data_IF_088792912913
#
_entry.id   IF_088792912913
#
_cell.length_a   1.000
_cell.length_b   1.000
_cell.length_c   1.000
_cell.angle_alpha   90.00
_cell.angle_beta   90.00
_cell.angle_gamma   90.00
#
_symmetry.space_group_name_H-M   'P 1'
#
loop_
_entity.id
_entity.type
_entity.pdbx_description
1 polymer ?
#
# COMPACT_ATOMS: atom_id res chain seq x y z
N UNK A 1 54.21 -30.25 13.90
CA UNK A 1 53.89 -28.81 13.39
C UNK A 1 52.71 -28.52 12.34
N UNK A 2 51.67 -29.12 12.67
CA UNK A 2 50.30 -29.07 11.62
C UNK A 2 49.11 -28.76 12.66
N UNK A 3 49.24 -28.67 13.80
CA UNK A 3 47.99 -28.59 15.23
C UNK A 3 47.81 -27.24 15.40
N UNK A 4 48.31 -26.10 15.11
CA UNK A 4 48.58 -25.06 16.06
C UNK A 4 48.09 -23.84 14.61
N UNK A 5 48.12 -24.01 13.63
CA UNK A 5 47.30 -23.35 12.20
C UNK A 5 46.05 -23.40 12.11
N UNK A 6 45.26 -24.69 13.25
CA UNK A 6 44.10 -25.16 12.41
C UNK A 6 43.61 -23.79 14.12
N UNK A 7 44.03 -23.71 14.69
CA UNK A 7 43.38 -23.26 15.76
C UNK A 7 43.29 -21.52 16.03
N UNK A 8 44.30 -21.35 15.15
CA UNK A 8 44.22 -19.65 14.84
C UNK A 8 43.01 -19.30 13.56
N UNK A 9 42.94 -19.88 12.79
CA UNK A 9 41.87 -19.73 11.74
C UNK A 9 40.58 -20.49 12.54
N UNK A 10 40.23 -21.40 13.27
CA UNK A 10 39.36 -21.82 13.91
C UNK A 10 38.76 -20.11 14.60
N UNK A 11 39.50 -19.91 15.66
CA UNK A 11 39.64 -18.63 16.68
C UNK A 11 38.89 -17.25 15.63
N UNK A 12 39.77 -16.74 14.35
CA UNK A 12 39.74 -15.90 13.67
C UNK A 12 38.47 -16.02 12.84
N UNK A 13 37.42 -17.52 12.72
CA UNK A 13 36.11 -17.07 11.84
C UNK A 13 35.14 -16.98 13.11
N UNK A 14 35.36 -17.35 14.17
CA UNK A 14 34.52 -16.90 15.90
C UNK A 14 34.20 -15.58 16.10
N UNK A 15 35.23 -14.98 15.64
CA UNK A 15 35.52 -13.22 15.64
C UNK A 15 34.71 -12.69 14.59
N UNK A 16 34.58 -13.53 13.67
CA UNK A 16 34.12 -12.99 12.08
C UNK A 16 32.38 -13.47 12.53
N UNK A 17 32.02 -14.86 13.09
CA UNK A 17 31.04 -15.24 13.54
C UNK A 17 30.55 -14.01 14.66
N UNK A 18 30.73 -13.62 15.40
CA UNK A 18 30.72 -12.76 16.35
C UNK A 18 29.91 -11.33 16.29
N UNK A 19 30.70 -11.00 14.33
CA UNK A 19 30.12 -9.86 14.37
C UNK A 19 28.99 -9.74 12.96
N UNK A 20 28.68 -10.66 12.78
CA UNK A 20 27.41 -11.47 11.57
C UNK A 20 26.41 -11.79 12.88
N UNK A 21 25.13 -11.26 12.06
CA UNK A 21 23.82 -11.88 13.44
C UNK A 21 23.53 -13.61 12.96
N UNK A 22 24.24 -14.00 13.28
CA UNK A 22 23.70 -15.98 13.44
C UNK A 22 22.15 -16.25 13.34
N UNK A 23 21.89 -17.01 12.92
CA UNK A 23 20.78 -17.38 13.16
C UNK A 23 21.01 -18.38 14.07
N UNK A 24 20.63 -18.59 15.47
CA UNK A 24 20.91 -19.85 16.22
C UNK A 24 19.28 -20.53 16.96
N UNK A 25 19.05 -21.96 16.34
CA UNK A 25 17.72 -22.64 17.15
C UNK A 25 16.69 -22.42 16.32
N UNK A 26 17.08 -21.91 15.05
CA UNK A 26 15.73 -21.50 13.79
C UNK A 26 16.01 -23.01 12.96
N UNK A 27 14.88 -23.16 11.97
CA UNK A 27 14.79 -24.20 11.08
C UNK A 27 15.35 -23.58 9.77
N UNK A 28 16.22 -24.72 9.32
CA UNK A 28 16.56 -24.11 7.87
C UNK A 28 15.68 -23.42 6.77
N UNK A 29 14.46 -23.77 6.78
CA UNK A 29 13.46 -23.25 6.07
C UNK A 29 13.37 -21.47 6.37
N UNK A 30 13.24 -21.29 7.60
CA UNK A 30 12.85 -20.27 8.02
C UNK A 30 14.29 -19.09 8.24
N UNK A 31 15.57 -19.64 7.66
CA UNK A 31 16.63 -18.86 7.78
C UNK A 31 16.70 -18.56 6.84
N UNK A 32 15.98 -19.01 5.56
CA UNK A 32 16.01 -18.67 4.04
C UNK A 32 15.32 -18.12 3.65
N UNK A 33 14.09 -17.71 4.37
CA UNK A 33 12.96 -16.97 4.38
C UNK A 33 12.99 -15.50 5.01
N UNK A 34 14.16 -15.46 6.20
CA UNK A 34 14.98 -14.39 6.38
C UNK A 34 15.61 -13.77 5.92
N UNK A 35 16.41 -14.78 4.97
CA UNK A 35 17.76 -13.87 4.24
C UNK A 35 16.49 -13.24 3.19
N UNK A 36 15.52 -13.88 2.64
CA UNK A 36 15.31 -12.77 1.34
C UNK A 36 14.24 -12.26 2.06
N UNK A 37 13.93 -12.20 3.26
CA UNK A 37 13.01 -11.22 3.92
C UNK A 37 13.58 -9.48 3.64
N UNK A 38 15.56 -9.99 4.68
CA UNK A 38 15.91 -8.67 4.42
C UNK A 38 16.41 -8.28 3.61
N UNK A 39 17.23 -9.58 2.22
CA UNK A 39 17.36 -8.69 1.26
C UNK A 39 16.39 -8.18 0.46
N UNK A 40 15.28 -8.20 0.73
CA UNK A 40 13.54 -7.07 -0.30
C UNK A 40 14.27 -6.21 1.22
N UNK A 41 14.12 -5.54 2.34
CA UNK A 41 14.19 -4.57 2.83
C UNK A 41 15.20 -3.39 2.50
N UNK A 42 16.61 -3.98 2.49
CA UNK A 42 17.65 -3.28 1.64
C UNK A 42 17.51 -2.39 0.25
N UNK A 43 16.39 -3.00 -0.61
CA UNK A 43 16.15 -2.70 -1.89
C UNK A 43 16.07 -1.06 -1.43
N UNK A 44 16.31 -0.63 -2.54
CA UNK A 44 15.89 1.01 -2.82
C UNK A 44 14.36 1.18 -3.52
N UNK A 45 13.19 1.67 -2.94
CA UNK A 45 12.02 1.38 -3.61
C UNK A 45 11.98 1.50 -5.15
N UNK A 46 11.35 0.67 -5.95
CA UNK A 46 11.06 0.83 -7.69
C UNK A 46 11.09 1.83 -7.74
N UNK A 47 11.70 2.55 -8.78
CA UNK A 47 12.09 3.78 -9.45
C UNK A 47 10.47 4.09 -9.66
N UNK A 48 9.47 3.29 -9.67
CA UNK A 48 8.05 3.65 -10.37
C UNK A 48 7.42 3.84 -8.94
N UNK A 49 7.55 3.44 -7.34
CA UNK A 49 7.38 3.88 -6.10
C UNK A 49 7.80 5.29 -5.90
N UNK A 50 8.66 5.81 -6.21
CA UNK A 50 9.40 6.79 -5.79
C UNK A 50 8.71 8.26 -5.86
N UNK A 51 8.12 8.44 -4.68
CA UNK A 51 6.73 10.15 -4.98
C UNK A 51 8.08 11.32 -5.22
N UNK A 52 9.18 11.14 -5.61
CA UNK A 52 9.49 12.47 -6.21
C UNK A 52 10.38 11.92 -7.09
N UNK A 53 10.03 12.07 -8.56
CA UNK A 53 11.62 12.09 -9.64
C UNK A 53 12.96 12.47 -9.27
N UNK A 54 13.74 11.70 -8.86
CA UNK A 54 14.91 12.03 -8.83
C UNK A 54 15.64 13.35 -9.26
N UNK A 55 15.02 13.66 -10.37
CA UNK A 55 15.41 14.61 -11.19
C UNK A 55 14.45 16.35 -10.76
N UNK A 56 15.81 16.67 -10.04
CA UNK A 56 16.37 17.81 -9.39
C UNK A 56 15.30 19.03 -10.22
N UNK A 57 15.56 18.83 -11.40
CA UNK A 57 15.12 19.60 -12.85
C UNK A 57 13.83 19.87 -12.98
N UNK A 58 12.81 19.09 -12.08
CA UNK A 58 11.11 20.19 -12.05
C UNK A 58 10.83 20.89 -10.63
N UNK A 59 12.06 21.08 -9.85
CA UNK A 59 12.08 21.87 -8.86
C UNK A 59 12.06 23.75 -9.55
N UNK A 60 10.33 24.15 -9.67
CA UNK A 60 10.17 25.24 -10.28
C UNK A 60 10.97 26.23 -9.04
N UNK A 61 11.73 27.34 -9.84
CA UNK A 61 12.20 28.37 -8.59
C UNK A 61 10.87 28.98 -7.71
N UNK A 62 11.91 28.77 -6.19
CA UNK A 62 11.27 29.40 -5.08
C UNK A 62 10.78 30.74 -5.85
N UNK A 63 9.49 30.81 -5.57
CA UNK A 63 8.91 32.18 -5.96
C UNK A 63 9.48 33.47 -4.61
N UNK A 64 9.91 34.06 -5.53
CA UNK A 64 10.31 35.65 -4.77
C UNK A 64 9.58 35.96 -3.59
N UNK A 65 9.94 36.37 -2.78
CA UNK A 65 9.02 36.85 -1.73
C UNK A 65 8.92 38.41 -2.19
N UNK A 66 7.88 38.01 -2.37
CA UNK A 66 7.14 39.60 -3.08
C UNK A 66 6.70 40.33 -2.32
N UNK A 67 7.26 41.52 -1.79
CA UNK A 67 6.55 42.56 -1.09
C UNK A 67 5.98 43.35 -1.61
N UNK A 68 4.32 42.62 -2.01
CA UNK A 68 3.34 42.71 -2.70
C UNK A 68 2.52 43.50 -1.26
N UNK A 69 2.27 44.09 -0.86
CA UNK A 69 1.76 44.92 0.13
C UNK A 69 0.65 43.85 0.41
N UNK A 70 0.45 42.98 1.84
CA UNK A 70 -0.29 41.81 2.57
C UNK A 70 -1.98 42.58 2.43
N UNK A 71 -2.29 43.78 1.75
CA UNK A 71 -3.72 44.11 1.70
C UNK A 71 -4.56 43.67 0.26
N UNK A 72 -4.11 43.01 -0.45
CA UNK A 72 -4.91 42.91 -1.68
C UNK A 72 -5.28 40.62 -1.98
N UNK A 73 -4.72 40.21 -0.52
CA UNK A 73 -5.13 38.42 -0.86
C UNK A 73 -6.43 38.87 -0.27
N UNK A 74 -7.43 39.44 0.55
CA UNK A 74 -8.71 39.25 1.29
C UNK A 74 -9.62 40.46 0.19
N UNK A 75 -9.43 41.50 -0.40
CA UNK A 75 -10.05 41.91 -1.46
C UNK A 75 -10.78 41.70 -2.42
N UNK A 76 -12.19 41.19 -2.32
CA UNK A 76 -12.98 40.34 -2.93
C UNK A 76 -12.31 41.09 -4.39
N UNK A 77 -12.23 40.40 -5.68
CA UNK A 77 -12.05 40.90 -7.35
C UNK A 77 -13.16 41.93 -7.34
N UNK A 78 -13.00 43.18 -7.49
CA UNK A 78 -13.91 43.91 -7.31
C UNK A 78 -15.26 43.96 -9.08
N UNK A 79 -15.10 42.69 -9.66
CA UNK A 79 -15.72 42.27 -10.79
C UNK A 79 -17.14 42.02 -10.21
N UNK A 80 -17.95 42.74 -10.47
CA UNK A 80 -19.50 42.60 -10.38
C UNK A 80 -19.82 41.36 -10.74
N UNK A 81 -19.67 40.08 -10.49
CA UNK A 81 -20.14 38.85 -10.76
C UNK A 81 -21.43 38.39 -10.53
N UNK A 82 -21.96 39.14 -9.90
CA UNK A 82 -23.57 39.43 -9.92
C UNK A 82 -24.71 39.50 -10.95
N UNK A 83 -23.93 39.58 -12.39
CA UNK A 83 -24.46 39.74 -13.33
C UNK A 83 -23.71 39.21 -14.42
N UNK A 84 -23.02 38.42 -14.75
CA UNK A 84 -23.14 37.09 -15.63
C UNK A 84 -23.96 35.45 -15.90
N UNK A 85 -24.93 36.18 -16.29
CA UNK A 85 -25.48 34.82 -16.68
C UNK A 85 -25.25 33.62 -16.97
N UNK A 86 -24.21 33.97 -18.11
CA UNK A 86 -23.34 32.47 -18.42
C UNK A 86 -22.69 32.19 -17.20
N UNK A 87 -21.68 33.24 -16.64
CA UNK A 87 -21.06 32.43 -15.06
C UNK A 87 -21.88 31.45 -14.17
N UNK A 88 -23.17 32.09 -14.22
CA UNK A 88 -24.27 31.09 -13.57
C UNK A 88 -24.51 29.87 -14.24
N UNK A 89 -24.79 30.00 -15.06
CA UNK A 89 -25.34 28.81 -16.13
C UNK A 89 -24.12 27.52 -15.91
N UNK A 90 -23.03 28.21 -16.15
CA UNK A 90 -21.93 27.27 -15.77
C UNK A 90 -21.76 26.80 -14.72
N UNK A 91 -21.86 27.43 -13.39
CA UNK A 91 -21.81 27.02 -12.04
C UNK A 91 -22.96 25.49 -12.05
N UNK A 92 -24.26 26.03 -12.23
CA UNK A 92 -25.35 25.32 -12.42
C UNK A 92 -25.42 23.90 -12.72
N UNK A 93 -24.73 23.82 -14.17
CA UNK A 93 -24.17 22.47 -14.99
C UNK A 93 -23.26 22.43 -14.34
N UNK A 94 -22.30 22.52 -13.95
CA UNK A 94 -21.15 22.02 -13.24
C UNK A 94 -21.89 20.80 -11.70
N UNK A 95 -22.51 21.82 -10.97
CA UNK A 95 -23.20 21.48 -9.98
C UNK A 95 -24.31 20.33 -10.41
N UNK A 96 -25.00 19.98 -11.08
CA UNK A 96 -25.94 18.88 -11.91
C UNK A 96 -25.33 17.28 -12.01
N UNK A 97 -24.13 17.67 -13.23
CA UNK A 97 -23.49 16.97 -13.53
C UNK A 97 -22.49 16.51 -12.43
N UNK A 98 -22.09 16.78 -11.23
CA UNK A 98 -21.74 16.46 -9.99
C UNK A 98 -22.79 15.86 -9.25
N UNK A 99 -23.65 16.07 -9.24
CA UNK A 99 -24.97 15.29 -8.65
C UNK A 99 -25.06 14.44 -9.31
N UNK A 100 -25.33 13.93 -10.82
CA UNK A 100 -25.50 13.10 -11.76
C UNK A 100 -24.92 11.84 -11.47
N UNK A 101 -23.60 12.38 -11.12
CA UNK A 101 -22.51 11.53 -10.79
C UNK A 101 -22.53 10.71 -9.68
N UNK A 102 -22.92 11.38 -8.66
CA UNK A 102 -22.50 10.64 -7.25
C UNK A 102 -24.12 10.22 -7.29
N UNK A 103 -24.64 10.20 -7.61
CA UNK A 103 -26.00 9.36 -7.87
C UNK A 103 -25.94 8.31 -8.52
N UNK A 104 -25.41 7.75 -9.97
CA UNK A 104 -24.74 6.86 -10.37
C UNK A 104 -23.78 6.20 -9.63
N UNK A 105 -23.11 6.56 -9.02
CA UNK A 105 -22.20 5.67 -7.90
C UNK A 105 -22.84 5.31 -7.03
N UNK A 106 -23.65 6.36 -6.15
CA UNK A 106 -24.71 5.54 -5.18
C UNK A 106 -25.68 4.04 -5.52
N UNK A 107 -26.02 4.35 -6.59
CA UNK A 107 -26.61 2.97 -7.70
C UNK A 107 -25.69 2.11 -7.37
N UNK A 108 -24.52 2.03 -8.12
CA UNK A 108 -23.59 0.89 -8.47
C UNK A 108 -22.81 0.28 -7.41
N UNK A 109 -23.11 1.53 -5.98
CA UNK A 109 -23.13 0.71 -4.33
C UNK A 109 -23.94 0.06 -3.90
N UNK A 110 -24.94 0.02 -4.30
CA UNK A 110 -26.39 -0.95 -4.15
C UNK A 110 -26.59 -1.15 -4.50
N UNK A 111 -26.13 -2.06 -6.12
CA UNK A 111 -26.07 -3.59 -6.91
C UNK A 111 -25.13 -4.27 -6.55
N UNK A 112 -23.86 -3.46 -5.98
CA UNK A 112 -22.51 -4.70 -5.43
C UNK A 112 -23.05 -5.22 -3.83
N UNK A 113 -23.71 -4.40 -2.82
CA UNK A 113 -24.04 -4.84 -1.68
C UNK A 113 -25.02 -5.25 -2.53
N UNK A 114 -26.26 -5.41 -2.86
CA UNK A 114 -27.01 -6.96 -2.68
C UNK A 114 -26.17 -7.98 -3.83
N UNK A 115 -25.22 -8.02 -4.40
CA UNK A 115 -24.70 -8.97 -4.30
C UNK A 115 -23.72 -9.51 -4.15
N UNK A 116 -22.94 -8.97 -2.70
CA UNK A 116 -22.49 -9.48 -1.52
C UNK A 116 -23.09 -9.80 -0.74
N UNK A 117 -24.56 -9.35 -0.40
CA UNK A 117 -25.43 -9.89 0.62
C UNK A 117 -25.92 -11.69 -0.16
N UNK A 118 -26.19 -11.71 -1.04
CA UNK A 118 -26.45 -12.59 -2.17
C UNK A 118 -25.32 -14.00 -1.89
N UNK A 119 -24.91 -13.52 -1.87
CA UNK A 119 -23.03 -14.50 -1.54
C UNK A 119 -23.09 -15.02 -0.58
N UNK A 120 -22.95 -13.88 0.55
CA UNK A 120 -22.78 -14.12 1.62
C UNK A 120 -24.26 -15.40 2.41
N UNK A 121 -25.28 -14.95 2.02
CA UNK A 121 -26.23 -16.03 2.11
C UNK A 121 -26.06 -17.60 1.54
N UNK A 122 -25.82 -17.43 0.27
CA UNK A 122 -25.58 -18.64 -0.47
C UNK A 122 -24.27 -19.49 0.31
N UNK A 123 -23.23 -18.40 0.41
CA UNK A 123 -22.09 -19.70 1.67
C UNK A 123 -22.50 -20.13 2.94
N UNK A 124 -23.51 -18.74 3.70
CA UNK A 124 -24.16 -19.60 4.64
C UNK A 124 -24.99 -20.70 4.63
N UNK A 125 -25.90 -20.89 3.71
CA UNK A 125 -26.43 -22.65 2.90
C UNK A 125 -25.51 -23.37 2.77
N UNK A 126 -24.62 -23.29 2.28
CA UNK A 126 -23.95 -24.36 1.78
C UNK A 126 -22.68 -24.65 3.64
N UNK A 127 -22.30 -23.68 4.02
CA UNK A 127 -21.78 -24.16 5.58
C UNK A 127 -22.71 -24.48 6.41
N UNK A 128 -24.24 -24.53 6.18
CA UNK A 128 -25.10 -24.98 7.18
C UNK A 128 -25.28 -26.46 6.99
N UNK A 129 -25.14 -26.78 5.56
CA UNK A 129 -25.29 -27.91 5.08
C UNK A 129 -23.99 -28.84 5.17
N UNK A 130 -22.93 -28.40 5.18
CA UNK A 130 -21.59 -29.08 5.43
C UNK A 130 -21.17 -29.25 6.62
N UNK A 131 -21.90 -28.20 7.84
CA UNK A 131 -21.80 -28.53 8.92
C UNK A 131 -21.42 -30.31 9.91
N UNK A 132 -22.72 -30.97 9.11
CA UNK A 132 -22.89 -32.14 9.68
C UNK A 132 -21.97 -33.60 9.00
N UNK A 133 -21.87 -32.94 8.25
CA UNK A 133 -20.56 -33.73 7.43
C UNK A 133 -19.30 -33.70 7.59
N UNK A 134 -18.77 -34.60 8.98
CA UNK A 134 -17.67 -34.90 9.71
C UNK A 134 -16.90 -35.96 8.49
N UNK A 135 -15.22 -35.65 7.86
CA UNK A 135 -14.79 -36.93 6.56
C UNK A 135 -14.65 -37.55 7.79
N UNK A 136 -14.94 -38.93 7.53
CA UNK A 136 -14.38 -40.05 8.40
C UNK A 136 -12.84 -40.21 8.16
N UNK A 137 -11.92 -40.01 8.89
CA UNK A 137 -10.58 -40.32 8.92
C UNK A 137 -10.15 -41.54 8.69
N UNK A 138 -10.34 -42.15 7.39
CA UNK A 138 -9.42 -43.85 7.09
C UNK A 138 -7.97 -43.40 7.44
N UNK A 139 -7.96 -44.52 8.11
CA UNK A 139 -6.39 -44.57 8.13
C UNK A 139 -5.69 -45.07 7.48
N UNK A 140 -4.65 -44.28 6.94
CA UNK A 140 -4.04 -45.15 5.51
C UNK A 140 -3.41 -46.62 5.48
N UNK A 141 -3.76 -47.53 5.07
CA UNK A 141 -3.15 -48.73 5.23
C UNK A 141 -1.59 -48.48 4.41
N UNK A 142 -1.11 -48.68 5.24
CA UNK A 142 0.59 -49.09 5.11
C UNK A 142 0.80 -49.99 3.88
N UNK A 143 1.41 -50.18 2.76
CA UNK A 143 1.25 -51.20 1.80
C UNK A 143 3.20 -51.69 1.84
#
# INVERSE_FOLDING_TARGET
MSSEEDREQTEGQAELDSQFLVFAGSEEEDVDFAKVFWNSVSLHPPWESRLVSGDIRQRLKVANSSQQNARICHAPPAVDTRKDPFLLEAYIKEKTEEKLRYLEKARKREDIMELLWKQRAERIKKELLSRPYQPKHTPKVQR
#
